data_IF_544790727310
#
_entry.id   IF_544790727310
#
_cell.length_a   1.000
_cell.length_b   1.000
_cell.length_c   1.000
_cell.angle_alpha   90.00
_cell.angle_beta   90.00
_cell.angle_gamma   90.00
#
_symmetry.space_group_name_H-M   'P 1'
#
loop_
_entity.id
_entity.type
_entity.pdbx_description
1 polymer ?
#
# COMPACT_ATOMS: atom_id res chain seq x y z
N UNK A 1 -4.04 -3.60 12.68
CA UNK A 1 -3.22 -4.47 11.51
C UNK A 1 -3.74 -5.74 10.89
N UNK A 2 -4.17 -5.65 9.17
CA UNK A 2 -4.83 -6.85 8.93
C UNK A 2 -4.28 -8.36 9.36
N UNK A 3 -4.61 -9.41 9.42
CA UNK A 3 -4.33 -10.54 9.32
C UNK A 3 -4.07 -11.32 8.20
N UNK A 4 -3.05 -12.36 8.26
CA UNK A 4 -2.92 -13.44 6.85
C UNK A 4 -1.67 -12.15 6.05
N UNK A 5 -0.74 -11.51 6.65
CA UNK A 5 0.03 -10.29 5.85
C UNK A 5 1.19 -11.65 5.74
N UNK A 6 1.85 -11.69 4.42
CA UNK A 6 3.35 -12.59 4.15
C UNK A 6 4.16 -11.47 3.32
N UNK A 7 5.33 -12.04 3.70
CA UNK A 7 6.34 -11.70 3.25
C UNK A 7 7.18 -12.05 1.88
N UNK A 8 7.17 -11.45 0.98
CA UNK A 8 8.20 -11.99 -0.26
C UNK A 8 9.24 -10.90 -0.94
N UNK A 9 10.59 -11.36 -0.28
CA UNK A 9 11.79 -10.15 -0.59
C UNK A 9 10.93 -9.00 0.00
N UNK A 10 11.17 -7.92 -0.67
CA UNK A 10 10.89 -6.85 -0.07
C UNK A 10 9.24 -6.28 -0.03
N UNK A 11 8.76 -7.30 0.13
CA UNK A 11 7.45 -6.68 -0.16
C UNK A 11 6.17 -7.51 0.88
N UNK A 12 5.48 -6.72 2.08
CA UNK A 12 4.53 -7.04 2.23
C UNK A 12 3.33 -7.14 1.45
N UNK A 13 2.61 -8.75 1.56
CA UNK A 13 1.29 -8.95 0.85
C UNK A 13 0.43 -9.42 1.80
N UNK A 14 -1.16 -8.82 1.18
CA UNK A 14 -1.88 -9.39 2.24
C UNK A 14 -2.95 -10.63 1.45
N UNK A 15 -3.23 -11.34 2.10
CA UNK A 15 -4.05 -12.56 0.96
C UNK A 15 -4.82 -12.83 2.06
N UNK A 16 -5.94 -13.50 1.44
CA UNK A 16 -7.04 -14.45 1.98
C UNK A 16 -6.32 -15.71 3.38
N UNK A 17 -7.91 -15.78 3.76
CA UNK A 17 -7.24 -16.88 4.73
C UNK A 17 -6.60 -18.19 4.41
N UNK A 18 -7.77 -18.99 3.55
CA UNK A 18 -6.94 -20.01 2.53
C UNK A 18 -5.99 -20.18 1.95
N UNK A 19 -5.28 -18.66 1.78
CA UNK A 19 -3.48 -18.41 1.51
C UNK A 19 -2.65 -19.67 2.86
N UNK A 20 -3.08 -19.65 3.95
CA UNK A 20 -2.80 -20.12 4.95
C UNK A 20 -2.98 -21.08 5.16
N UNK A 21 -4.60 -21.77 4.94
CA UNK A 21 -4.63 -23.43 5.04
C UNK A 21 -4.25 -24.21 3.63
N UNK A 22 -3.68 -23.52 2.41
CA UNK A 22 -3.13 -24.02 1.54
C UNK A 22 -1.52 -24.10 1.92
N UNK A 23 -1.33 -23.21 2.23
CA UNK A 23 0.17 -23.20 3.26
C UNK A 23 0.62 -24.38 4.12
N UNK A 24 -0.27 -24.79 5.08
CA UNK A 24 -0.12 -25.63 6.25
C UNK A 24 -0.48 -26.57 5.17
N UNK A 25 -1.34 -26.94 4.71
CA UNK A 25 -1.40 -28.57 4.36
C UNK A 25 -0.79 -28.91 3.73
N UNK A 26 -0.33 -30.72 4.41
CA UNK A 26 -0.13 -31.56 4.21
C UNK A 26 -0.68 -32.06 2.17
N UNK A 27 0.23 -32.24 1.32
CA UNK A 27 -0.35 -32.66 0.51
C UNK A 27 0.66 -33.66 -0.33
N UNK A 28 -0.07 -34.52 -1.35
CA UNK A 28 0.51 -35.95 -1.58
C UNK A 28 0.64 -35.72 -3.50
N UNK A 29 1.47 -35.92 -3.87
CA UNK A 29 2.05 -35.78 -5.33
C UNK A 29 2.43 -36.87 -5.82
N UNK A 30 2.38 -37.39 -7.13
CA UNK A 30 3.27 -38.61 -7.52
C UNK A 30 2.38 -39.76 -7.56
N UNK A 31 1.27 -39.47 -7.48
CA UNK A 31 -0.15 -40.33 -7.63
C UNK A 31 -0.60 -40.90 -6.10
N UNK A 32 0.06 -40.27 -5.05
CA UNK A 32 -0.22 -40.09 -3.99
C UNK A 32 1.32 -40.64 -3.22
N UNK A 33 2.72 -41.22 -4.04
CA UNK A 33 3.87 -41.68 -3.37
C UNK A 33 4.74 -41.01 -2.67
N UNK A 34 4.44 -39.61 -2.46
CA UNK A 34 4.86 -38.90 -1.99
C UNK A 34 4.31 -38.03 -1.21
N UNK A 35 4.40 -37.91 0.36
CA UNK A 35 3.46 -36.91 0.87
C UNK A 35 4.81 -36.02 1.28
N UNK A 36 4.22 -34.38 1.13
CA UNK A 36 4.78 -33.17 0.80
C UNK A 36 4.53 -32.81 2.15
N UNK A 37 5.20 -32.49 2.99
CA UNK A 37 4.36 -31.77 4.71
C UNK A 37 3.45 -30.83 4.16
N UNK A 38 2.87 -29.98 5.03
CA UNK A 38 2.70 -28.23 5.12
C UNK A 38 3.94 -27.27 5.29
N UNK A 39 3.67 -26.21 5.45
CA UNK A 39 4.46 -24.46 5.79
C UNK A 39 5.25 -24.98 4.54
N UNK A 40 4.95 -25.69 3.57
CA UNK A 40 5.68 -24.95 2.45
C UNK A 40 4.58 -24.54 0.81
N UNK A 41 5.17 -24.05 0.32
CA UNK A 41 4.41 -23.61 -1.08
C UNK A 41 4.47 -24.83 -2.41
N UNK A 42 5.74 -25.60 -2.13
CA UNK A 42 5.47 -26.59 -3.03
C UNK A 42 4.53 -27.81 -2.75
N UNK A 43 3.90 -28.23 -4.09
CA UNK A 43 4.69 -28.36 -5.36
C UNK A 43 4.17 -26.91 -6.15
N UNK A 44 3.65 -25.96 -5.39
CA UNK A 44 2.64 -25.13 -6.28
C UNK A 44 4.14 -24.06 -6.18
N UNK A 45 4.46 -22.94 -7.22
CA UNK A 45 5.05 -22.19 -8.00
C UNK A 45 4.14 -20.86 -7.74
N UNK A 46 4.35 -20.16 -6.32
CA UNK A 46 3.49 -19.51 -6.11
C UNK A 46 3.54 -17.63 -6.45
N UNK A 47 3.18 -17.44 -7.76
CA UNK A 47 4.04 -16.17 -8.37
C UNK A 47 3.46 -15.08 -7.43
N UNK A 48 1.92 -14.95 -7.37
CA UNK A 48 1.66 -13.73 -6.51
C UNK A 48 0.89 -14.41 -5.36
N UNK A 49 0.74 -13.90 -4.21
CA UNK A 49 0.04 -14.08 -3.17
C UNK A 49 -0.67 -12.87 -2.75
N UNK A 50 -2.18 -12.43 -2.74
CA UNK A 50 -3.29 -11.50 -2.56
C UNK A 50 -2.45 -10.21 -2.85
N UNK A 51 -2.70 -9.07 -2.32
CA UNK A 51 -2.25 -7.75 -2.55
C UNK A 51 -1.04 -7.18 -2.08
N UNK A 52 -0.44 -6.56 -2.69
CA UNK A 52 0.86 -5.86 -2.34
C UNK A 52 0.44 -4.67 -1.42
N UNK A 53 0.14 -4.47 -0.19
CA UNK A 53 -0.01 -3.51 0.90
C UNK A 53 0.76 -2.39 1.07
N UNK A 54 2.32 -3.30 1.13
CA UNK A 54 3.75 -2.26 1.62
C UNK A 54 4.73 -2.78 1.14
N UNK A 55 6.05 -1.77 1.03
CA UNK A 55 7.56 -2.12 0.77
C UNK A 55 8.00 -2.51 1.86
N UNK A 56 9.04 -3.13 2.06
CA UNK A 56 9.96 -3.12 3.16
C UNK A 56 11.15 -2.18 3.16
N UNK A 57 11.62 -1.98 3.80
CA UNK A 57 13.60 -1.37 3.36
C UNK A 57 14.05 -0.94 4.88
N UNK A 58 14.91 -1.89 5.05
CA UNK A 58 15.90 -1.82 6.32
C UNK A 58 15.04 -2.66 7.44
N UNK A 59 14.50 -3.59 6.89
CA UNK A 59 13.38 -4.35 8.10
C UNK A 59 12.09 -3.42 8.56
N UNK A 60 11.89 -2.52 8.15
CA UNK A 60 10.51 -1.48 8.25
C UNK A 60 9.62 -1.66 7.14
N UNK A 61 8.00 -1.46 7.54
CA UNK A 61 7.66 -0.90 6.13
C UNK A 61 7.48 0.42 6.13
N UNK A 62 8.10 0.46 5.11
CA UNK A 62 8.36 2.45 4.25
C UNK A 62 7.65 2.71 3.18
N UNK A 63 7.05 1.62 2.09
CA UNK A 63 6.41 2.40 1.01
C UNK A 63 4.87 1.87 1.15
N UNK A 64 3.52 2.55 1.82
CA UNK A 64 2.44 1.99 1.23
C UNK A 64 1.75 2.00 0.01
N UNK A 65 1.35 1.39 -0.61
CA UNK A 65 0.51 0.73 -1.58
C UNK A 65 -0.93 1.34 -1.82
N UNK A 66 -0.46 2.53 -3.18
CA UNK A 66 -1.62 3.11 -2.95
C UNK A 66 -3.37 1.82 -3.41
N UNK A 67 -3.17 0.76 -3.81
CA UNK A 67 -4.36 -0.07 -3.79
C UNK A 67 -4.64 -0.57 -2.33
N UNK A 68 -3.81 -0.58 -1.34
CA UNK A 68 -4.23 -0.89 -0.27
C UNK A 68 -4.19 0.14 0.87
N UNK A 69 -4.06 1.76 0.34
CA UNK A 69 -4.17 2.80 1.45
C UNK A 69 -5.74 2.80 2.22
N UNK A 70 -6.28 2.89 1.69
CA UNK A 70 -7.89 2.15 1.68
C UNK A 70 -8.27 1.82 3.11
N UNK A 71 -8.36 0.39 2.44
CA UNK A 71 -8.13 -0.58 3.47
C UNK A 71 -6.85 -0.72 4.48
N UNK A 72 -5.85 -0.27 4.87
CA UNK A 72 -4.82 0.19 5.47
C UNK A 72 -5.60 1.23 6.44
N UNK A 73 -6.28 2.37 6.45
CA UNK A 73 -6.71 3.20 7.12
C UNK A 73 -7.24 2.67 7.50
N UNK A 74 -8.46 1.94 7.74
CA UNK A 74 -9.62 1.42 8.38
C UNK A 74 -9.01 0.72 9.92
N UNK A 75 -8.03 0.07 8.79
CA UNK A 75 -7.50 -1.17 10.30
C UNK A 75 -6.16 -0.59 11.11
N UNK A 76 -5.70 0.50 11.04
CA UNK A 76 -4.62 1.35 11.45
C UNK A 76 -4.66 2.12 12.30
N UNK A 77 -4.12 2.66 13.42
CA UNK A 77 -4.54 3.68 14.42
C UNK A 77 -3.34 4.63 14.54
N UNK A 78 -2.34 4.49 14.08
CA UNK A 78 -0.96 5.76 13.60
C UNK A 78 -0.41 5.23 11.95
N UNK A 79 0.13 6.35 11.75
CA UNK A 79 0.46 6.94 10.45
C UNK A 79 -0.44 7.38 9.87
N UNK A 80 -1.34 7.75 10.22
CA UNK A 80 -2.71 8.20 9.44
C UNK A 80 -2.72 9.80 9.93
N UNK A 81 -2.66 10.70 9.41
CA UNK A 81 -3.37 12.03 9.67
C UNK A 81 -4.77 12.94 8.83
N UNK A 82 -5.66 13.07 9.54
CA UNK A 82 -7.03 13.60 9.14
C UNK A 82 -6.57 15.11 8.38
N UNK A 83 -6.85 15.25 7.29
CA UNK A 83 -7.02 16.60 6.19
C UNK A 83 -7.96 16.87 5.55
N UNK A 84 -8.20 18.53 4.92
CA UNK A 84 -8.99 18.54 4.55
C UNK A 84 -9.08 18.24 3.01
N UNK A 85 -10.35 17.99 2.29
CA UNK A 85 -10.46 17.85 0.85
C UNK A 85 -9.32 18.60 -0.26
N UNK A 86 -9.34 19.77 0.54
CA UNK A 86 -8.33 20.93 -0.30
C UNK A 86 -6.49 20.09 -0.05
N UNK A 87 -6.50 19.94 0.91
CA UNK A 87 -4.80 19.20 1.43
C UNK A 87 -4.94 18.29 -0.08
N UNK A 88 -5.91 17.22 0.00
CA UNK A 88 -5.69 15.93 -1.10
C UNK A 88 -5.80 16.69 -2.56
N UNK A 89 -6.92 17.66 -2.88
CA UNK A 89 -6.58 18.47 -4.04
C UNK A 89 -4.96 18.56 -4.71
N UNK A 90 -4.32 19.77 -3.31
CA UNK A 90 -3.22 20.08 -3.51
C UNK A 90 -2.09 19.15 -3.52
N UNK A 91 -2.21 18.23 -3.11
CA UNK A 91 -0.97 16.96 -3.51
C UNK A 91 -1.25 16.02 -4.08
N UNK A 92 -2.43 16.35 -4.98
CA UNK A 92 -2.53 15.18 -6.10
C UNK A 92 -2.49 16.29 -7.21
N UNK A 93 -2.72 17.63 -7.27
CA UNK A 93 -1.78 18.56 -8.36
C UNK A 93 -0.57 18.47 -7.68
N UNK A 94 0.24 19.07 -7.25
CA UNK A 94 1.73 19.63 -6.97
C UNK A 94 2.38 18.19 -6.42
N UNK A 95 1.72 17.36 -6.44
CA UNK A 95 2.89 15.54 -5.98
C UNK A 95 3.88 15.96 -4.74
N UNK A 96 3.05 17.29 -4.37
CA UNK A 96 4.58 17.86 -3.08
C UNK A 96 3.80 18.94 -2.65
N UNK A 97 3.85 18.47 -0.90
CA UNK A 97 3.30 19.66 -0.18
C UNK A 97 4.79 19.81 0.83
N UNK A 98 4.85 21.41 1.26
CA UNK A 98 5.46 21.42 2.87
C UNK A 98 4.80 20.52 3.95
N UNK A 99 5.60 20.35 5.24
CA UNK A 99 4.95 19.97 6.06
C UNK A 99 3.95 20.40 6.65
N UNK A 100 4.49 21.90 7.14
CA UNK A 100 3.22 22.71 7.38
C UNK A 100 1.79 22.37 7.08
N UNK A 101 1.72 22.27 5.47
CA UNK A 101 0.31 22.90 4.96
C UNK A 101 -0.13 21.19 5.21
N UNK A 102 0.13 20.33 5.82
CA UNK A 102 -0.45 18.55 6.10
C UNK A 102 -0.94 18.65 7.65
N UNK A 103 -1.16 19.15 8.35
CA UNK A 103 -0.89 18.94 9.98
C UNK A 103 -0.22 18.26 10.22
N UNK A 104 0.28 17.13 9.37
CA UNK A 104 1.41 15.99 10.30
C UNK A 104 2.84 16.88 10.80
N UNK A 105 2.49 16.05 12.17
CA UNK A 105 3.65 16.43 13.53
C UNK A 105 5.35 16.51 12.78
N UNK A 106 5.77 17.61 12.88
CA UNK A 106 7.04 17.87 12.53
C UNK A 106 8.24 16.39 13.41
N UNK A 107 7.49 15.40 14.33
CA UNK A 107 8.99 14.61 14.55
C UNK A 107 8.06 13.46 13.59
N UNK A 108 7.14 13.12 12.89
CA UNK A 108 6.71 12.29 12.18
C UNK A 108 7.84 12.25 10.91
N UNK A 109 8.77 10.73 10.39
CA UNK A 109 9.23 10.62 8.78
C UNK A 109 8.98 9.22 8.30
N UNK A 110 8.91 9.47 7.32
CA UNK A 110 8.87 7.92 6.70
C UNK A 110 7.33 7.75 5.66
N UNK A 111 6.75 6.55 5.52
CA UNK A 111 5.79 6.25 4.99
C UNK A 111 4.54 6.67 6.13
N UNK A 112 3.47 7.39 5.47
CA UNK A 112 2.18 7.77 6.06
C UNK A 112 1.00 8.05 5.75
N UNK A 113 0.00 8.09 5.85
CA UNK A 113 -1.32 8.18 4.95
C UNK A 113 -2.20 9.39 5.14
N UNK A 114 -2.71 10.29 4.05
CA UNK A 114 -3.57 11.26 4.62
C UNK A 114 -4.69 10.73 4.18
N UNK A 115 -5.85 11.29 5.02
CA UNK A 115 -6.94 10.69 5.19
C UNK A 115 -7.81 12.13 4.86
N UNK A 116 -8.85 11.85 4.19
CA UNK A 116 -10.06 13.02 3.74
C UNK A 116 -11.47 11.99 3.88
N UNK A 117 -12.42 13.14 4.20
CA UNK A 117 -13.73 12.42 4.36
C UNK A 117 -13.77 11.31 2.98
N UNK A 118 -13.44 11.78 1.66
CA UNK A 118 -13.81 11.06 0.57
C UNK A 118 -12.69 10.19 -0.17
N UNK A 119 -11.69 10.74 0.79
CA UNK A 119 -10.06 9.79 -0.03
C UNK A 119 -8.86 9.36 1.02
N UNK A 120 -8.19 8.48 0.51
CA UNK A 120 -7.07 8.30 1.19
C UNK A 120 -5.47 8.35 0.34
N UNK A 121 -4.50 9.05 0.96
CA UNK A 121 -3.42 9.73 -0.31
C UNK A 121 -1.76 8.59 0.53
N UNK A 122 -1.44 7.83 0.41
CA UNK A 122 -0.14 7.42 0.87
C UNK A 122 1.00 8.48 0.29
N UNK A 123 1.81 8.84 1.81
CA UNK A 123 2.60 9.85 1.06
C UNK A 123 4.07 9.70 1.91
N UNK A 124 4.65 10.32 1.71
CA UNK A 124 6.07 10.11 2.54
C UNK A 124 6.58 11.38 2.91
N UNK A 125 6.63 11.57 4.61
CA UNK A 125 7.30 12.32 4.88
C UNK A 125 8.93 12.68 5.75
N UNK A 126 9.42 13.39 4.67
CA UNK A 126 10.67 14.20 4.76
C UNK A 126 10.66 15.08 5.01
N UNK A 127 11.62 16.17 4.64
CA UNK A 127 12.04 17.30 4.26
C UNK A 127 10.46 17.93 4.06
N UNK A 128 9.69 17.55 3.11
CA UNK A 128 8.39 17.57 2.26
C UNK A 128 7.85 16.59 2.43
N UNK A 129 6.08 16.72 2.26
CA UNK A 129 5.66 15.47 2.16
C UNK A 129 5.24 15.24 0.67
N UNK A 130 5.32 13.57 0.17
CA UNK A 130 5.58 13.55 -1.00
C UNK A 130 4.77 12.52 -1.64
N UNK A 131 3.47 12.49 -2.49
CA UNK A 131 2.79 11.53 -2.98
C UNK A 131 3.57 9.94 -3.26
N UNK A 132 2.89 8.83 -2.92
CA UNK A 132 3.70 7.55 -2.88
C UNK A 132 2.80 6.92 -3.67
N UNK A 133 1.73 7.65 -5.03
CA UNK A 133 0.93 6.87 -6.14
C UNK A 133 2.13 7.38 -7.18
N UNK A 134 1.37 6.32 -7.99
CA UNK A 134 2.18 6.51 -9.34
C UNK A 134 1.24 7.07 -10.60
N UNK A 135 1.61 7.57 -11.68
CA UNK A 135 1.21 8.38 -11.96
C UNK A 135 -0.18 8.31 -12.62
N UNK A 136 -0.54 7.01 -13.06
CA UNK A 136 -1.92 6.38 -13.30
C UNK A 136 -3.02 6.58 -12.05
N UNK A 137 -2.47 6.41 -11.16
CA UNK A 137 -3.20 6.30 -9.50
C UNK A 137 -3.36 7.60 -9.66
N UNK A 138 -2.35 8.53 -9.80
CA UNK A 138 -2.80 9.89 -9.58
C UNK A 138 -3.91 10.66 -10.73
N UNK A 139 -4.14 10.33 -11.77
CA UNK A 139 -4.43 10.72 -12.57
C UNK A 139 -6.23 9.87 -12.72
N UNK A 140 -6.30 9.04 -12.42
CA UNK A 140 -7.69 8.66 -11.81
C UNK A 140 -8.30 8.67 -10.32
N UNK A 141 -7.23 9.12 -9.55
CA UNK A 141 -7.99 10.08 -8.40
C UNK A 141 -8.34 11.74 -8.84
N UNK A 142 -7.71 12.01 -9.50
CA UNK A 142 -8.02 13.25 -10.41
C UNK A 142 -8.96 13.21 -11.00
N UNK A 143 -9.42 12.74 -11.76
CA UNK A 143 -10.84 12.39 -12.49
C UNK A 143 -12.19 11.94 -11.68
N UNK A 144 -11.61 11.28 -10.56
CA UNK A 144 -12.80 11.08 -10.25
C UNK A 144 -13.02 12.35 -9.56
N UNK A 145 -12.22 13.05 -9.06
CA UNK A 145 -12.68 14.69 -8.02
C UNK A 145 -12.92 15.66 -9.33
N UNK A 146 -12.69 15.35 -10.26
CA UNK A 146 -12.70 16.43 -11.77
C UNK A 146 -12.31 17.31 -11.10
N UNK A 147 -10.59 17.16 -10.50
CA UNK A 147 -9.86 17.91 -11.42
C UNK A 147 -8.66 17.97 -12.13
N UNK A 148 -8.58 19.78 -12.89
CA UNK A 148 -7.99 19.63 -13.93
C UNK A 148 -6.59 18.81 -14.26
N UNK A 149 -6.63 17.85 -15.60
CA UNK A 149 -5.50 17.34 -16.07
C UNK A 149 -4.55 18.72 -16.68
N UNK A 150 -3.91 18.81 -16.48
CA UNK A 150 -2.71 19.58 -17.66
C UNK A 150 -2.04 18.48 -18.27
N UNK A 151 -2.33 18.25 -19.03
CA UNK A 151 -1.54 17.37 -20.11
C UNK A 151 0.05 18.48 -20.08
N UNK A 152 0.91 17.93 -20.08
CA UNK A 152 2.22 17.97 -20.27
C UNK A 152 2.66 17.94 -21.88
N UNK A 153 2.28 18.55 -22.59
CA UNK A 153 2.34 18.56 -23.95
C UNK A 153 4.05 18.59 -24.61
N UNK A 154 4.43 17.22 -24.39
CA UNK A 154 5.62 16.94 -24.85
C UNK A 154 6.24 17.45 -26.35
N UNK A 155 6.84 18.42 -25.89
CA UNK A 155 7.62 19.10 -27.24
C UNK A 155 8.13 17.94 -27.21
#
# INVERSE_FOLDING_TARGET
MPDNLWMRGKKILWANPQAEEIWSSERRVRNGKTAIPGERWRPLNVLHLGREVARVRKGKPERISGKAALELSSSMTRGITEVTENTIDSILHSQLLELEETGISENIRGGHILMSETEVVPVWVGGKVTIMLNEKEILIKKKQRNLEIFSEDKS
#
